data_IF_774205075731
#
_entry.id   IF_774205075731
#
_cell.length_a   1.000
_cell.length_b   1.000
_cell.length_c   1.000
_cell.angle_alpha   90.00
_cell.angle_beta   90.00
_cell.angle_gamma   90.00
#
_symmetry.space_group_name_H-M   'P 1'
#
loop_
_entity.id
_entity.type
_entity.pdbx_description
1 polymer ?
#
# COMPACT_ATOMS: atom_id res chain seq x y z
N UNK A 1 1.08 -0.48 -8.30
CA UNK A 1 -0.04 -0.06 -7.56
C UNK A 1 -1.12 -0.65 -8.30
N UNK A 2 -1.40 0.22 -9.25
CA UNK A 2 -2.54 0.25 -10.10
C UNK A 2 -2.71 -1.37 -10.49
N UNK A 3 -1.84 -2.13 -11.23
CA UNK A 3 -1.91 -3.10 -11.56
C UNK A 3 -2.45 -4.39 -10.34
N UNK A 4 -1.93 -3.96 -9.43
CA UNK A 4 -2.55 -4.82 -8.24
C UNK A 4 -3.80 -4.66 -7.63
N UNK A 5 -4.47 -3.40 -7.86
CA UNK A 5 -5.57 -2.76 -7.95
C UNK A 5 -6.35 -3.31 -8.64
N UNK A 6 -6.37 -3.41 -10.05
CA UNK A 6 -7.51 -3.96 -11.03
C UNK A 6 -7.22 -5.91 -10.68
N UNK A 7 -5.95 -6.48 -9.99
CA UNK A 7 -6.23 -7.46 -10.17
C UNK A 7 -7.34 -7.94 -8.55
N UNK A 8 -7.17 -7.25 -7.85
CA UNK A 8 -7.85 -7.24 -6.62
C UNK A 8 -9.79 -6.84 -6.92
N UNK A 9 -10.25 -6.05 -7.32
CA UNK A 9 -11.31 -5.59 -8.05
C UNK A 9 -11.84 -6.91 -9.18
N UNK A 10 -11.02 -7.34 -9.78
CA UNK A 10 -11.28 -8.29 -10.76
C UNK A 10 -11.45 -10.01 -9.59
N UNK A 11 -11.05 -10.15 -9.13
CA UNK A 11 -11.41 -11.28 -8.18
C UNK A 11 -12.26 -10.71 -7.19
N UNK A 12 -12.87 -9.74 -6.44
CA UNK A 12 -13.51 -9.66 -6.41
C UNK A 12 -14.54 -9.53 -7.00
N UNK A 13 -14.87 -9.42 -8.03
CA UNK A 13 -15.84 -8.70 -9.33
C UNK A 13 -16.14 -10.15 -9.32
N UNK A 14 -15.66 -11.55 -9.49
CA UNK A 14 -15.64 -13.02 -9.58
C UNK A 14 -16.60 -13.75 -8.44
N UNK A 15 -16.17 -13.06 -7.41
CA UNK A 15 -17.39 -13.69 -6.27
C UNK A 15 -18.67 -12.82 -6.45
N UNK A 16 -19.00 -11.76 -7.04
CA UNK A 16 -20.16 -11.61 -7.26
C UNK A 16 -20.57 -10.12 -6.66
N UNK A 17 -19.18 -9.15 -5.68
CA UNK A 17 -19.40 -8.20 -5.02
C UNK A 17 -19.46 -7.15 -6.05
N UNK A 18 -20.66 -6.04 -5.51
CA UNK A 18 -20.11 -4.95 -6.61
C UNK A 18 -19.00 -4.38 -5.88
N UNK A 19 -18.52 -3.16 -6.57
CA UNK A 19 -17.33 -2.34 -6.80
C UNK A 19 -17.06 -0.99 -7.00
N UNK A 20 -16.81 -0.14 -5.97
CA UNK A 20 -16.11 1.29 -6.83
C UNK A 20 -14.79 1.30 -6.75
N UNK A 21 -13.89 2.03 -7.82
CA UNK A 21 -12.81 2.14 -7.65
C UNK A 21 -12.06 3.81 -7.79
N UNK A 22 -11.19 4.13 -7.28
CA UNK A 22 -10.45 5.45 -7.24
C UNK A 22 -8.94 5.07 -7.63
N UNK A 23 -8.14 5.63 -8.52
CA UNK A 23 -6.78 5.37 -8.85
C UNK A 23 -6.61 6.64 -8.53
N UNK A 24 -5.59 6.92 -7.77
CA UNK A 24 -4.67 8.41 -7.70
C UNK A 24 -3.42 7.74 -8.42
N UNK A 25 -2.87 8.54 -9.23
CA UNK A 25 -2.10 8.91 -10.03
C UNK A 25 -0.79 10.12 -9.80
N UNK A 26 0.53 9.58 -9.31
CA UNK A 26 1.51 10.50 -9.02
C UNK A 26 1.61 12.07 -9.60
N UNK A 27 2.06 13.17 -9.21
CA UNK A 27 2.07 14.36 -9.45
C UNK A 27 3.09 14.32 -10.39
N UNK A 28 4.44 13.26 -10.67
CA UNK A 28 5.29 13.04 -11.38
C UNK A 28 5.47 12.14 -12.63
N UNK A 29 5.76 12.24 -13.42
CA UNK A 29 5.64 11.35 -14.84
C UNK A 29 6.69 10.05 -14.46
N UNK A 30 7.65 10.57 -13.72
CA UNK A 30 8.88 10.01 -13.57
C UNK A 30 8.97 9.04 -12.37
N UNK A 31 9.67 7.79 -12.46
CA UNK A 31 9.60 6.74 -11.79
C UNK A 31 9.93 6.72 -10.39
N UNK A 32 8.60 6.34 -9.44
CA UNK A 32 9.01 7.01 -7.84
C UNK A 32 10.32 6.87 -7.07
N UNK A 33 10.25 7.98 -6.52
CA UNK A 33 12.05 7.83 -6.00
C UNK A 33 11.82 7.55 -4.29
N UNK A 34 10.82 7.27 -4.55
CA UNK A 34 10.60 6.86 -2.76
C UNK A 34 10.19 8.48 -1.94
N UNK A 35 9.53 9.21 -2.72
CA UNK A 35 9.23 10.45 -1.84
C UNK A 35 7.62 10.89 -2.15
N UNK A 36 7.19 11.56 -1.39
CA UNK A 36 5.75 12.16 -1.38
C UNK A 36 4.93 11.90 -2.18
N UNK A 37 6.00 12.89 -3.76
CA UNK A 37 5.23 13.37 -5.01
C UNK A 37 5.21 12.22 -5.71
N UNK A 38 6.19 11.14 -5.51
CA UNK A 38 5.73 9.73 -6.52
C UNK A 38 5.14 9.08 -5.79
N UNK A 39 4.19 8.93 -5.24
CA UNK A 39 3.60 8.22 -4.48
C UNK A 39 2.86 7.78 -5.63
N UNK A 40 2.10 6.56 -5.40
CA UNK A 40 0.71 6.51 -6.41
C UNK A 40 -0.27 5.04 -5.54
N UNK A 41 -1.77 5.34 -5.76
CA UNK A 41 -2.77 4.92 -5.07
C UNK A 41 -3.75 4.07 -5.51
N UNK A 42 -4.41 3.33 -5.07
CA UNK A 42 -5.59 2.76 -5.63
C UNK A 42 -6.17 2.13 -4.44
N UNK A 43 -7.32 2.99 -3.99
CA UNK A 43 -8.58 2.70 -3.38
C UNK A 43 -9.97 1.54 -4.14
N UNK A 44 -10.10 0.48 -3.20
CA UNK A 44 -11.47 -0.49 -3.83
C UNK A 44 -12.30 -0.31 -2.76
N UNK A 45 -13.74 -0.36 -2.69
CA UNK A 45 -15.10 -0.54 -2.05
C UNK A 45 -15.61 -1.60 -2.23
N UNK A 46 -15.80 -2.76 -1.66
CA UNK A 46 -16.55 -3.96 -1.82
C UNK A 46 -17.37 -3.54 -1.28
N UNK A 47 -18.74 -4.24 -1.43
CA UNK A 47 -19.99 -4.75 -1.22
C UNK A 47 -20.45 -5.12 -1.66
N UNK A 48 -21.06 -6.14 -0.65
CA UNK A 48 -22.40 -7.63 -0.80
C UNK A 48 -23.83 -6.74 -1.73
N UNK A 49 -23.80 -5.45 -1.68
CA UNK A 49 -24.92 -4.66 -2.26
C UNK A 49 -25.07 -3.53 -3.37
N UNK A 50 -25.46 -3.20 -3.94
CA UNK A 50 -25.30 -1.81 -5.21
C UNK A 50 -24.14 -0.61 -4.88
N UNK A 51 -23.45 -0.73 -5.01
CA UNK A 51 -22.36 1.12 -4.31
C UNK A 51 -22.17 1.97 -5.71
N UNK A 52 -22.35 2.92 -5.36
CA UNK A 52 -22.10 3.98 -6.78
C UNK A 52 -20.80 5.12 -6.39
N UNK A 53 -20.39 5.15 -5.03
CA UNK A 53 -18.80 5.59 -4.66
C UNK A 53 -18.01 5.16 -4.08
N UNK A 54 -16.44 5.13 -4.04
CA UNK A 54 -15.75 4.64 -3.76
C UNK A 54 -15.63 4.58 -2.17
N UNK A 55 -16.88 5.29 -1.27
CA UNK A 55 -16.58 5.07 -0.13
C UNK A 55 -15.64 7.01 0.59
N UNK A 56 -15.98 7.26 1.53
CA UNK A 56 -15.69 8.69 2.55
C UNK A 56 -14.21 8.60 2.62
N UNK A 57 -13.75 6.94 3.30
CA UNK A 57 -12.83 6.14 3.89
C UNK A 57 -12.56 5.10 4.16
N UNK A 58 -11.29 4.91 3.85
CA UNK A 58 -10.76 3.24 3.80
C UNK A 58 -11.01 2.78 5.05
N UNK A 59 -10.68 1.72 5.10
CA UNK A 59 -10.96 0.80 6.35
C UNK A 59 -9.86 -0.08 6.69
N UNK A 60 -9.04 0.05 5.44
CA UNK A 60 -7.24 -0.87 5.49
C UNK A 60 -6.85 -0.08 4.54
N UNK A 61 -5.17 0.19 4.84
CA UNK A 61 -4.43 0.94 4.13
C UNK A 61 -3.34 -0.23 3.99
N UNK A 62 -2.77 -0.75 2.78
CA UNK A 62 -1.69 -1.48 2.38
C UNK A 62 -0.70 -0.20 2.12
N UNK A 63 0.60 0.09 2.53
CA UNK A 63 1.70 1.06 2.43
C UNK A 63 2.69 -0.56 2.46
N UNK A 64 3.20 -0.01 1.09
CA UNK A 64 4.06 -0.32 0.24
C UNK A 64 5.76 0.04 0.53
N UNK A 65 5.72 1.45 1.12
CA UNK A 65 6.74 2.32 1.95
C UNK A 65 6.29 3.32 2.58
N UNK A 66 7.59 4.35 3.35
CA UNK A 66 7.19 4.77 4.49
C UNK A 66 5.81 6.13 3.88
N UNK A 67 6.49 6.73 2.28
CA UNK A 67 5.72 7.75 1.98
C UNK A 67 4.46 7.92 1.50
N UNK A 68 4.20 6.49 1.13
CA UNK A 68 2.98 5.62 1.00
C UNK A 68 2.15 5.76 2.25
N UNK A 69 2.85 5.36 3.29
CA UNK A 69 2.38 5.18 4.67
C UNK A 69 1.55 6.66 4.81
N UNK A 70 2.98 7.66 4.81
CA UNK A 70 2.92 8.98 5.42
C UNK A 70 1.89 10.11 4.57
N UNK A 71 1.44 9.73 3.29
CA UNK A 71 0.76 10.49 2.16
C UNK A 71 -1.11 9.73 2.74
N UNK A 72 -1.29 8.56 3.08
CA UNK A 72 -2.05 8.14 2.84
C UNK A 72 -2.89 8.33 4.26
N UNK A 73 -2.01 7.89 5.66
CA UNK A 73 -2.45 7.48 6.95
C UNK A 73 -3.35 8.27 6.87
N UNK A 74 -3.85 9.28 6.88
CA UNK A 74 -4.62 10.47 7.25
C UNK A 74 -6.31 10.07 6.89
N UNK A 75 -6.18 9.67 5.68
CA UNK A 75 -7.42 9.27 5.11
C UNK A 75 -8.17 8.08 5.42
N UNK A 76 -7.57 6.97 6.36
CA UNK A 76 -7.99 6.44 7.21
C UNK A 76 -8.93 6.32 8.29
N UNK A 77 -9.72 5.06 8.39
CA UNK A 77 -10.91 5.34 9.52
C UNK A 77 -10.09 5.62 11.16
N UNK A 78 -10.27 6.15 11.90
CA UNK A 78 -9.76 5.51 13.29
C UNK A 78 -9.91 4.19 13.68
N UNK A 79 -9.00 3.78 14.28
CA UNK A 79 -8.89 2.19 14.49
C UNK A 79 -8.54 1.29 13.32
N UNK A 80 -8.86 1.44 11.94
CA UNK A 80 -8.40 0.93 10.86
C UNK A 80 -7.28 0.15 11.19
N UNK A 81 -7.13 -0.55 9.69
CA UNK A 81 -6.25 -1.62 9.88
C UNK A 81 -4.50 -0.57 8.72
N UNK A 82 -4.09 -1.21 9.11
CA UNK A 82 -2.60 -0.73 8.01
C UNK A 82 -1.55 -1.88 7.78
N UNK A 83 -0.95 -2.60 6.70
CA UNK A 83 -0.50 -3.05 6.54
C UNK A 83 1.06 -2.49 5.78
N UNK A 84 1.82 -2.66 6.56
CA UNK A 84 2.89 -2.09 5.92
C UNK A 84 4.06 -3.07 5.44
N UNK A 85 4.69 -2.61 4.16
CA UNK A 85 6.29 -3.25 3.96
C UNK A 85 7.16 -3.29 4.64
N UNK A 86 8.00 -3.96 5.74
CA UNK A 86 8.89 -3.43 6.54
C UNK A 86 10.25 -3.09 5.89
N UNK A 87 10.17 -4.03 4.83
CA UNK A 87 11.54 -4.13 3.99
C UNK A 87 11.56 -2.80 3.63
N UNK A 88 10.63 -2.05 3.23
CA UNK A 88 10.80 -0.68 2.86
C UNK A 88 11.19 0.23 3.75
N UNK A 89 10.76 -0.09 5.42
CA UNK A 89 11.18 1.16 6.18
C UNK A 89 12.95 1.34 6.60
N UNK A 90 13.63 1.26 5.92
CA UNK A 90 15.53 1.83 5.94
C UNK A 90 15.58 3.11 5.84
N UNK A 91 16.50 3.91 6.92
CA UNK A 91 16.91 5.17 6.94
C UNK A 91 17.02 5.85 5.74
N UNK A 92 17.19 5.62 4.74
CA UNK A 92 17.01 6.25 3.18
C UNK A 92 15.60 6.88 2.76
N UNK A 93 14.98 5.53 2.65
CA UNK A 93 13.69 5.80 2.75
C UNK A 93 12.51 6.41 3.38
N UNK A 94 13.14 6.52 4.92
CA UNK A 94 12.49 7.42 5.78
C UNK A 94 13.09 8.99 5.71
N UNK A 95 13.76 8.84 5.24
CA UNK A 95 14.53 10.31 5.37
C UNK A 95 14.00 10.75 3.36
N UNK A 96 13.79 10.21 2.40
CA UNK A 96 13.17 10.80 1.41
C UNK A 96 11.72 11.27 1.55
N UNK A 97 11.08 10.54 2.54
CA UNK A 97 9.77 10.49 3.30
C UNK A 97 9.31 11.80 4.12
N UNK A 98 10.27 11.85 4.60
CA UNK A 98 10.15 13.23 5.82
C UNK A 98 10.35 12.84 7.18
N UNK A 99 10.51 11.58 7.46
CA UNK A 99 10.60 11.13 9.01
C UNK A 99 11.57 11.27 9.82
N UNK A 100 11.75 11.71 10.87
CA UNK A 100 12.55 12.30 11.82
C UNK A 100 12.69 10.87 12.27
N UNK A 101 11.68 10.21 12.43
CA UNK A 101 11.93 8.29 13.46
C UNK A 101 11.53 7.44 12.48
N UNK A 102 11.37 5.98 12.92
CA UNK A 102 10.50 5.48 12.29
C UNK A 102 9.44 5.25 13.58
N UNK A 103 8.22 5.46 12.00
CA UNK A 103 6.69 5.45 12.40
C UNK A 103 6.34 4.22 12.81
N UNK A 104 7.30 3.46 12.89
CA UNK A 104 6.39 1.74 13.50
C UNK A 104 6.99 1.72 15.06
N UNK A 105 7.92 2.52 15.30
CA UNK A 105 8.92 2.60 16.77
C UNK A 105 8.77 3.63 17.31
N UNK A 106 7.74 4.47 17.17
CA UNK A 106 7.40 5.77 17.87
C UNK A 106 5.84 6.21 18.54
N UNK A 107 5.02 4.85 18.69
CA UNK A 107 4.24 5.16 18.81
C UNK A 107 2.94 5.94 17.62
N UNK A 108 3.40 6.47 16.56
CA UNK A 108 2.77 7.20 15.46
C UNK A 108 1.40 6.72 15.45
N UNK A 109 1.63 4.97 15.15
CA UNK A 109 0.43 4.23 14.91
C UNK A 109 -0.69 3.44 15.68
N UNK A 110 -0.23 3.89 17.03
CA UNK A 110 -0.95 3.73 18.21
C UNK A 110 -2.54 3.68 17.58
N UNK A 111 -3.47 4.13 17.45
CA UNK A 111 -4.67 4.34 17.04
C UNK A 111 -4.89 3.10 16.16
N UNK A 112 -4.14 2.69 15.22
CA UNK A 112 -4.79 1.60 14.51
C UNK A 112 -4.08 0.08 14.58
N UNK A 113 -4.73 -0.73 14.00
CA UNK A 113 -4.35 -2.12 13.82
C UNK A 113 -3.15 -2.37 12.86
N UNK A 114 -2.25 -2.37 13.37
CA UNK A 114 -0.74 -2.93 12.54
C UNK A 114 -0.48 -4.05 12.21
N UNK A 115 -0.53 -4.60 11.00
CA UNK A 115 0.34 -5.56 10.41
C UNK A 115 1.26 -5.13 9.63
N UNK A 116 2.83 -5.81 10.39
CA UNK A 116 4.17 -5.37 10.03
C UNK A 116 4.56 -6.94 9.00
N UNK A 117 5.01 -6.49 7.51
CA UNK A 117 5.07 -7.72 7.00
C UNK A 117 6.34 -7.67 5.64
N UNK A 118 7.07 -8.36 5.97
CA UNK A 118 8.29 -8.51 5.07
C UNK A 118 8.38 -8.50 3.80
N UNK A 119 7.28 -8.07 2.52
CA UNK A 119 6.95 -7.99 1.87
C UNK A 119 7.52 -8.45 0.23
N UNK A 120 8.64 -7.90 0.87
CA UNK A 120 9.74 -7.95 -0.76
C UNK A 120 10.82 -9.06 0.01
N UNK A 121 10.61 -9.18 0.83
CA UNK A 121 10.84 -11.24 1.25
C UNK A 121 10.61 -11.87 0.72
N UNK A 122 9.72 -11.87 1.07
CA UNK A 122 8.54 -13.08 1.51
C UNK A 122 8.28 -13.07 -0.57
N UNK A 123 8.14 -11.87 -1.34
CA UNK A 123 7.93 -12.12 -2.91
C UNK A 123 9.61 -12.97 -3.20
N UNK A 124 10.40 -12.22 -2.96
CA UNK A 124 11.96 -13.21 -3.21
C UNK A 124 12.01 -14.42 -2.88
N UNK A 125 11.51 -14.91 -1.45
CA UNK A 125 11.79 -16.71 -1.64
C UNK A 125 10.68 -17.04 -2.13
N UNK A 126 9.78 -16.69 -2.67
CA UNK A 126 8.42 -17.30 -3.32
C UNK A 126 9.10 -17.62 -5.19
N UNK A 127 9.83 -16.57 -5.10
CA UNK A 127 10.80 -16.81 -6.48
C UNK A 127 12.42 -17.80 -6.56
N UNK A 128 12.33 -18.05 -5.44
CA UNK A 128 13.75 -19.21 -5.14
C UNK A 128 14.00 -19.93 -6.22
N UNK A 129 13.13 -20.27 -6.42
CA UNK A 129 13.16 -21.98 -7.41
C UNK A 129 12.82 -21.23 -8.97
N UNK A 130 12.77 -20.06 -9.17
CA UNK A 130 12.13 -19.76 -10.95
C UNK A 130 13.59 -19.55 -11.29
N UNK A 131 14.68 -19.96 -11.14
CA UNK A 131 15.94 -18.95 -11.85
C UNK A 131 15.68 -17.47 -12.16
N UNK A 132 15.28 -16.76 -11.47
CA UNK A 132 15.05 -15.10 -11.57
C UNK A 132 15.84 -14.96 -10.85
N UNK A 133 16.45 -13.22 -11.83
CA UNK A 133 17.23 -12.35 -10.79
C UNK A 133 16.63 -11.86 -9.95
N UNK A 134 17.50 -11.43 -8.82
CA UNK A 134 17.58 -10.94 -7.30
C UNK A 134 16.50 -9.79 -7.56
N UNK A 135 16.63 -9.18 -8.58
CA UNK A 135 16.32 -7.66 -9.10
C UNK A 135 14.76 -7.86 -9.86
N UNK A 136 14.69 -8.53 -10.19
CA UNK A 136 13.43 -9.35 -11.34
C UNK A 136 12.49 -10.11 -10.18
N UNK A 137 13.03 -10.92 -9.29
CA UNK A 137 12.38 -11.03 -8.02
C UNK A 137 11.52 -10.12 -6.54
N UNK A 138 12.21 -9.19 -7.49
CA UNK A 138 11.83 -7.97 -6.59
C UNK A 138 10.44 -7.03 -6.69
N UNK A 139 9.69 -7.92 -7.66
CA UNK A 139 9.26 -6.70 -9.17
C UNK A 139 7.39 -7.29 -9.27
#
# INVERSE_FOLDING_TARGET
MQLTGDRFTSASALFGNDLATLPVFPAEIRAPAGTLAGVSAFQVHISDHPITTPGDAPNVLVAMNPAALRSELHTLEPGGVVIVNTDAFEARNLAKAGYDSNPLEDDSLKAYTVYEVPMTSLTKEACADLDVKPRDAER
#
